data_IF_237828134961
#
_entry.id   IF_237828134961
#
_cell.length_a   1.000
_cell.length_b   1.000
_cell.length_c   1.000
_cell.angle_alpha   90.00
_cell.angle_beta   90.00
_cell.angle_gamma   90.00
#
_symmetry.space_group_name_H-M   'P 1'
#
loop_
_entity.id
_entity.type
_entity.pdbx_description
1 polymer ?
#
# COMPACT_ATOMS: atom_id res chain seq x y z
N UNK A 1 6.66 -19.65 -26.81
CA UNK A 1 6.58 -20.37 -25.25
C UNK A 1 6.88 -21.87 -25.55
N UNK A 2 6.93 -22.29 -24.58
CA UNK A 2 7.20 -23.76 -24.42
C UNK A 2 5.97 -24.42 -23.53
N UNK A 3 5.43 -25.50 -23.70
CA UNK A 3 4.37 -26.19 -22.96
C UNK A 3 4.72 -26.19 -21.80
N UNK A 4 6.45 -26.55 -21.00
CA UNK A 4 6.75 -26.41 -19.65
C UNK A 4 6.30 -25.10 -18.96
N UNK A 5 6.04 -24.26 -20.17
CA UNK A 5 5.78 -22.54 -19.51
C UNK A 5 4.52 -22.60 -19.12
N UNK A 6 3.90 -22.44 -20.08
CA UNK A 6 2.22 -22.93 -20.61
C UNK A 6 1.75 -23.50 -19.33
N UNK A 7 2.11 -24.70 -18.76
CA UNK A 7 2.14 -25.61 -17.46
C UNK A 7 2.19 -25.11 -16.33
N UNK A 8 3.06 -24.25 -16.01
CA UNK A 8 3.42 -23.17 -15.21
C UNK A 8 1.76 -22.08 -15.20
N UNK A 9 0.79 -22.19 -15.88
CA UNK A 9 -0.10 -20.92 -15.68
C UNK A 9 -1.37 -21.66 -15.72
N UNK A 10 -1.21 -22.96 -16.01
CA UNK A 10 -2.58 -24.00 -15.58
C UNK A 10 -2.78 -24.18 -14.22
N UNK A 11 -3.74 -24.42 -14.02
CA UNK A 11 -4.50 -24.85 -12.53
C UNK A 11 -4.48 -26.44 -13.21
N UNK A 12 -3.37 -27.26 -12.33
CA UNK A 12 -3.54 -28.50 -12.46
C UNK A 12 -3.19 -29.05 -10.95
N UNK A 13 -4.69 -29.14 -10.15
CA UNK A 13 -4.32 -29.19 -8.83
C UNK A 13 -4.36 -30.49 -8.80
N UNK A 14 -4.05 -31.45 -7.40
CA UNK A 14 -3.72 -32.64 -6.69
C UNK A 14 -4.94 -32.98 -6.04
N UNK A 15 -5.88 -32.07 -5.45
CA UNK A 15 -7.12 -31.66 -4.76
C UNK A 15 -7.60 -30.62 -5.15
N UNK A 16 -8.78 -30.70 -4.93
CA UNK A 16 -10.18 -29.69 -5.45
C UNK A 16 -11.36 -29.32 -4.47
N UNK A 17 -11.55 -28.20 -3.59
CA UNK A 17 -12.61 -28.34 -3.20
C UNK A 17 -13.71 -27.37 -4.24
N UNK A 18 -14.67 -27.25 -4.32
CA UNK A 18 -15.42 -26.03 -4.83
C UNK A 18 -16.41 -25.84 -3.98
N UNK A 19 -16.19 -24.60 -3.96
CA UNK A 19 -16.98 -23.54 -2.88
C UNK A 19 -18.37 -22.99 -3.15
N UNK A 20 -17.93 -21.94 -4.64
CA UNK A 20 -18.87 -21.50 -5.47
C UNK A 20 -20.06 -20.56 -4.16
N UNK A 21 -19.44 -19.71 -3.80
CA UNK A 21 -19.89 -18.79 -2.52
C UNK A 21 -19.58 -17.42 -3.11
N UNK A 22 -20.79 -16.36 -3.22
CA UNK A 22 -20.90 -14.81 -3.44
C UNK A 22 -20.65 -14.47 -2.26
N UNK A 23 -19.86 -13.81 -1.65
CA UNK A 23 -20.08 -13.14 -0.35
C UNK A 23 -19.72 -11.36 -1.01
N UNK A 24 -19.72 -10.74 0.17
CA UNK A 24 -19.85 -8.80 -0.07
C UNK A 24 -18.80 -9.11 1.36
N UNK A 25 -18.05 -8.10 0.46
CA UNK A 25 -16.67 -7.25 1.90
C UNK A 25 -16.25 -6.12 1.37
N UNK A 26 -16.51 -5.40 2.19
CA UNK A 26 -16.11 -4.04 2.22
C UNK A 26 -16.99 -3.25 1.20
N UNK A 27 -18.14 -3.72 0.89
CA UNK A 27 -19.23 -3.51 0.02
C UNK A 27 -18.94 -4.11 -1.50
N UNK A 28 -18.16 -4.50 -1.52
CA UNK A 28 -17.95 -5.23 -2.76
C UNK A 28 -18.74 -6.76 -2.83
N UNK A 29 -19.11 -7.84 -3.49
CA UNK A 29 -19.03 -8.90 -4.30
C UNK A 29 -17.95 -9.40 -4.61
N UNK A 30 -17.85 -10.63 -4.07
CA UNK A 30 -16.66 -11.67 -4.16
C UNK A 30 -17.09 -12.93 -4.56
N UNK A 31 -16.85 -13.48 -5.28
CA UNK A 31 -16.90 -15.14 -5.69
C UNK A 31 -16.41 -15.95 -5.63
N UNK A 32 -16.00 -16.42 -3.92
CA UNK A 32 -15.26 -17.27 -3.58
C UNK A 32 -15.56 -18.80 -4.29
N UNK A 33 -14.20 -19.15 -5.08
CA UNK A 33 -14.60 -20.56 -6.26
C UNK A 33 -14.38 -21.74 -5.64
N UNK A 34 -12.84 -21.89 -5.06
CA UNK A 34 -12.51 -23.39 -5.01
C UNK A 34 -11.54 -22.87 -4.17
N UNK A 35 -11.04 -23.86 -3.49
CA UNK A 35 -9.43 -24.11 -2.86
C UNK A 35 -8.99 -25.75 -3.62
N UNK A 36 -7.37 -25.30 -3.93
CA UNK A 36 -7.01 -26.37 -4.40
C UNK A 36 -5.46 -26.52 -3.74
N UNK A 37 -5.31 -27.94 -3.62
CA UNK A 37 -3.94 -28.30 -3.68
C UNK A 37 -3.20 -28.64 -4.97
N UNK A 38 -1.84 -27.70 -4.78
CA UNK A 38 -1.03 -27.95 -6.02
C UNK A 38 0.07 -28.37 -5.43
N UNK A 39 1.04 -28.58 -6.71
CA UNK A 39 2.28 -29.19 -6.15
C UNK A 39 3.13 -28.83 -5.09
N UNK A 40 3.18 -27.57 -4.77
CA UNK A 40 3.76 -27.16 -3.67
C UNK A 40 2.74 -25.69 -2.57
N UNK A 41 1.64 -25.86 -2.78
CA UNK A 41 1.18 -24.82 -2.20
C UNK A 41 -0.54 -24.75 -2.17
N UNK A 42 -1.32 -24.48 -1.01
CA UNK A 42 -2.69 -24.38 -1.06
C UNK A 42 -3.39 -23.10 -1.70
N UNK A 43 -4.30 -22.95 -2.37
CA UNK A 43 -4.62 -21.71 -2.40
C UNK A 43 -6.36 -21.43 -2.55
N UNK A 44 -6.66 -20.85 -2.32
CA UNK A 44 -7.92 -19.93 -2.12
C UNK A 44 -8.31 -19.07 -3.23
N UNK A 45 -9.37 -19.68 -4.30
CA UNK A 45 -9.52 -18.74 -5.14
C UNK A 45 -10.71 -17.88 -5.55
N UNK A 46 -10.80 -16.59 -6.06
CA UNK A 46 -11.58 -16.01 -5.99
C UNK A 46 -11.65 -14.60 -7.40
N UNK A 47 -13.27 -15.04 -7.46
CA UNK A 47 -13.07 -13.80 -8.70
C UNK A 47 -13.79 -12.34 -7.98
N UNK A 48 -13.12 -11.33 -8.73
CA UNK A 48 -13.18 -9.94 -8.54
C UNK A 48 -14.17 -9.03 -9.61
N UNK A 49 -14.53 -8.34 -9.74
CA UNK A 49 -15.32 -7.77 -10.89
C UNK A 49 -14.45 -6.29 -10.52
N UNK A 50 -14.20 -5.71 -11.38
CA UNK A 50 -13.02 -4.69 -11.81
C UNK A 50 -13.91 -3.58 -12.12
N UNK A 51 -13.63 -2.00 -11.52
CA UNK A 51 -14.39 -1.18 -11.67
C UNK A 51 -14.08 -0.79 -13.62
N UNK A 52 -15.01 -0.46 -14.55
CA UNK A 52 -14.95 -0.59 -15.69
C UNK A 52 -13.66 0.63 -15.93
N UNK A 53 -12.94 1.48 -15.40
CA UNK A 53 -11.60 2.16 -15.74
C UNK A 53 -10.69 1.04 -16.12
N UNK A 54 -10.24 0.33 -15.43
CA UNK A 54 -9.24 -0.41 -16.26
C UNK A 54 -9.03 -0.90 -17.53
N UNK A 55 -9.82 -0.53 -18.31
CA UNK A 55 -10.12 -1.34 -19.66
C UNK A 55 -9.84 0.23 -20.62
N UNK A 56 -9.33 1.18 -20.54
CA UNK A 56 -8.42 1.84 -21.29
C UNK A 56 -7.24 0.98 -21.85
N UNK A 57 -7.14 0.64 -22.91
CA UNK A 57 -5.81 0.22 -24.13
C UNK A 57 -4.35 1.19 -23.21
N UNK A 58 -3.94 1.13 -21.84
CA UNK A 58 -2.88 2.04 -22.02
C UNK A 58 -2.17 1.33 -22.41
N UNK A 59 -1.66 1.46 -23.90
CA UNK A 59 -0.27 1.58 -24.87
C UNK A 59 0.76 1.08 -23.92
N UNK A 60 1.16 -0.28 -23.13
CA UNK A 60 2.28 -0.12 -21.99
C UNK A 60 3.61 0.56 -22.29
N UNK A 61 3.09 1.35 -22.99
CA UNK A 61 4.62 2.23 -23.77
C UNK A 61 4.67 3.43 -23.35
N UNK A 62 3.55 4.15 -23.25
CA UNK A 62 3.19 5.67 -22.93
C UNK A 62 3.34 5.78 -21.49
N UNK A 63 4.03 6.24 -20.58
CA UNK A 63 4.13 6.51 -19.26
C UNK A 63 3.69 7.86 -19.55
N UNK A 64 2.64 8.01 -18.45
CA UNK A 64 1.92 9.40 -18.92
C UNK A 64 2.77 10.69 -18.81
N UNK A 65 2.96 11.82 -19.42
CA UNK A 65 3.94 12.60 -19.23
C UNK A 65 3.04 14.15 -18.40
N UNK A 66 2.92 13.89 -17.12
CA UNK A 66 2.28 14.25 -16.18
C UNK A 66 3.17 16.26 -15.74
N UNK A 67 2.44 16.91 -16.21
CA UNK A 67 2.84 18.90 -16.24
C UNK A 67 3.01 18.94 -14.73
N UNK A 68 2.48 17.55 -13.87
CA UNK A 68 3.52 18.39 -12.25
C UNK A 68 3.40 17.26 -11.40
N UNK A 69 3.84 17.20 -10.66
CA UNK A 69 4.32 15.67 -8.80
C UNK A 69 2.94 15.46 -8.94
N UNK A 70 2.01 16.94 -8.85
CA UNK A 70 0.65 17.34 -8.02
C UNK A 70 0.14 16.06 -8.86
N UNK A 71 -0.52 16.54 -10.43
CA UNK A 71 -0.92 15.68 -10.88
C UNK A 71 -0.52 14.41 -10.98
N UNK A 72 0.32 13.66 -11.35
CA UNK A 72 0.76 12.42 -10.83
C UNK A 72 0.52 11.69 -9.70
N UNK A 73 0.92 12.17 -8.42
CA UNK A 73 0.02 11.55 -6.91
C UNK A 73 -1.40 11.75 -7.10
N UNK A 74 -2.14 12.73 -7.67
CA UNK A 74 -3.36 12.28 -7.93
C UNK A 74 -4.41 11.60 -8.55
N UNK A 75 -3.47 11.57 -9.80
CA UNK A 75 -3.48 9.98 -10.77
C UNK A 75 -3.05 8.86 -9.78
N UNK A 76 -2.25 9.01 -9.21
CA UNK A 76 -1.25 7.39 -8.43
C UNK A 76 -2.75 7.37 -7.86
N UNK A 77 -3.27 8.09 -6.79
CA UNK A 77 -4.12 7.95 -5.74
C UNK A 77 -5.56 7.33 -6.29
N UNK A 78 -5.87 8.34 -7.91
CA UNK A 78 -7.74 7.82 -8.39
C UNK A 78 -7.21 6.12 -8.79
N UNK A 79 -6.14 5.47 -8.89
CA UNK A 79 -5.62 4.45 -9.01
C UNK A 79 -5.71 3.39 -7.99
N UNK A 80 -5.43 3.71 -6.57
CA UNK A 80 -5.31 3.00 -5.75
C UNK A 80 -7.04 3.00 -4.80
N UNK A 81 -7.45 4.45 -5.15
CA UNK A 81 -8.87 4.29 -4.63
C UNK A 81 -9.56 3.44 -5.56
N UNK A 82 -9.59 3.11 -6.64
CA UNK A 82 -9.88 2.27 -7.50
C UNK A 82 -9.45 0.89 -6.98
N UNK A 83 -8.38 0.74 -6.43
CA UNK A 83 -8.07 -0.84 -6.02
C UNK A 83 -9.50 -1.34 -5.95
N UNK A 84 -9.30 -2.60 -6.56
CA UNK A 84 -10.70 -4.00 -6.57
C UNK A 84 -10.19 -5.24 -5.38
N UNK A 85 -9.01 -5.18 -5.15
CA UNK A 85 -8.36 -5.85 -4.04
C UNK A 85 -8.85 -5.78 -2.73
N UNK A 86 -9.56 -6.71 -1.98
CA UNK A 86 -9.36 -7.28 -0.78
C UNK A 86 -8.34 -8.31 -0.27
N UNK A 87 -7.53 -7.94 0.81
CA UNK A 87 -6.42 -8.74 1.69
C UNK A 87 -7.64 -9.73 2.41
N UNK A 88 -8.16 -10.94 2.27
CA UNK A 88 -8.46 -11.71 2.67
C UNK A 88 -7.55 -12.53 3.54
N UNK A 89 -7.52 -12.22 4.62
CA UNK A 89 -5.86 -12.78 5.46
C UNK A 89 -6.04 -14.15 6.14
N UNK A 90 -7.72 -14.28 6.38
CA UNK A 90 -7.80 -15.83 7.23
C UNK A 90 -9.71 -16.30 6.05
N UNK A 91 -9.45 -17.48 6.41
CA UNK A 91 -11.11 -18.68 5.96
C UNK A 91 -10.77 -19.14 6.89
N UNK A 92 -12.11 -19.25 7.67
CA UNK A 92 -12.79 -20.80 8.49
C UNK A 92 -13.82 -21.64 7.74
N UNK A 93 -13.87 -22.76 7.05
CA UNK A 93 -14.59 -23.12 7.03
C UNK A 93 -15.11 -24.53 8.14
N UNK A 94 -16.02 -25.05 8.54
CA UNK A 94 -16.35 -26.03 9.00
C UNK A 94 -15.54 -26.23 10.43
N UNK A 95 -15.13 -24.75 11.05
CA UNK A 95 -14.10 -24.69 12.25
C UNK A 95 -12.53 -25.19 11.88
N UNK A 96 -12.29 -25.58 10.31
CA UNK A 96 -10.93 -25.74 9.43
C UNK A 96 -10.26 -24.27 9.07
N UNK A 97 -9.59 -24.12 9.51
CA UNK A 97 -8.75 -22.51 9.23
C UNK A 97 -7.88 -22.71 8.45
N UNK A 98 -7.74 -21.48 7.31
CA UNK A 98 -6.50 -21.23 6.56
C UNK A 98 -6.17 -20.10 6.74
N UNK A 99 -4.84 -19.57 6.98
CA UNK A 99 -4.55 -18.23 6.54
C UNK A 99 -3.64 -18.16 5.64
N UNK A 100 -3.90 -16.60 5.24
CA UNK A 100 -3.11 -15.89 3.67
C UNK A 100 -2.27 -14.96 4.01
N UNK A 101 -0.23 -14.61 3.82
CA UNK A 101 0.19 -13.40 4.23
C UNK A 101 0.58 -13.05 2.49
N UNK A 102 0.20 -14.02 1.64
CA UNK A 102 0.16 -13.35 -0.19
C UNK A 102 -1.12 -13.68 -0.53
N UNK A 103 -1.34 -12.61 -2.14
CA UNK A 103 -2.14 -13.26 -3.27
C UNK A 103 -1.40 -12.47 -4.63
N UNK A 104 -1.96 -13.46 -5.57
CA UNK A 104 -1.56 -13.32 -7.08
C UNK A 104 -2.91 -12.73 -7.37
N UNK A 105 -3.21 -11.48 -8.59
CA UNK A 105 -4.01 -11.14 -9.31
C UNK A 105 -4.07 -11.61 -10.52
N UNK A 106 -4.65 -12.41 -11.41
CA UNK A 106 -5.33 -12.57 -13.09
C UNK A 106 -5.64 -12.18 -13.49
N UNK A 107 -5.47 -10.83 -14.50
CA UNK A 107 -6.16 -9.86 -15.79
C UNK A 107 -6.85 -10.76 -16.49
N UNK A 108 -8.28 -10.65 -17.34
CA UNK A 108 -8.37 -11.02 -18.47
C UNK A 108 -7.76 -10.06 -19.66
N UNK A 109 -7.09 -9.39 -19.08
CA UNK A 109 -6.65 -8.11 -20.86
C UNK A 109 -5.68 -8.06 -21.37
N UNK A 110 -5.34 -7.69 -21.72
CA UNK A 110 -4.05 -7.78 -22.85
C UNK A 110 -3.50 -9.06 -23.79
N UNK A 111 -2.60 -8.86 -23.26
CA UNK A 111 -1.50 -10.50 -23.99
C UNK A 111 -1.42 -11.84 -23.03
N UNK A 112 -2.09 -11.54 -21.64
CA UNK A 112 -2.50 -12.58 -20.32
C UNK A 112 -3.27 -13.63 -20.72
N UNK A 113 -2.28 -14.72 -21.11
CA UNK A 113 -3.41 -16.43 -21.07
C UNK A 113 -3.83 -16.78 -19.86
N UNK A 114 -2.72 -16.58 -18.94
CA UNK A 114 -3.24 -16.95 -17.54
C UNK A 114 -4.53 -16.70 -16.80
N UNK A 115 -5.80 -15.60 -16.88
CA UNK A 115 -6.36 -15.70 -16.19
C UNK A 115 -7.54 -16.52 -17.26
N UNK A 116 -7.42 -16.65 -18.96
CA UNK A 116 -8.60 -16.95 -18.83
C UNK A 116 -8.49 -18.48 -19.17
N UNK A 117 -6.79 -19.34 -18.71
CA UNK A 117 -7.38 -20.55 -18.81
C UNK A 117 -7.71 -20.97 -17.14
N UNK A 118 -7.45 -20.21 -16.47
CA UNK A 118 -8.11 -20.38 -14.97
C UNK A 118 -9.19 -20.06 -15.02
N UNK A 119 -10.13 -19.30 -15.69
CA UNK A 119 -11.43 -19.10 -15.89
C UNK A 119 -11.92 -20.37 -16.60
N UNK A 120 -11.40 -20.60 -17.44
CA UNK A 120 -11.97 -21.95 -18.30
C UNK A 120 -11.92 -23.46 -17.19
N UNK A 121 -11.05 -23.57 -16.43
CA UNK A 121 -10.69 -24.73 -15.20
C UNK A 121 -11.90 -24.72 -14.55
N UNK A 122 -12.15 -23.27 -14.27
CA UNK A 122 -13.24 -23.12 -12.90
C UNK A 122 -14.81 -23.49 -13.69
N UNK A 123 -15.30 -22.73 -14.74
CA UNK A 123 -16.34 -23.13 -15.57
C UNK A 123 -16.27 -25.06 -15.78
N UNK A 124 -15.36 -25.40 -16.36
CA UNK A 124 -14.97 -26.49 -16.47
C UNK A 124 -15.70 -27.53 -15.26
N UNK A 125 -15.31 -27.26 -14.01
CA UNK A 125 -15.24 -27.91 -12.99
C UNK A 125 -16.63 -27.71 -12.33
N UNK A 126 -17.25 -26.42 -12.28
CA UNK A 126 -18.98 -25.76 -12.22
C UNK A 126 -18.89 -25.18 -11.48
N UNK A 127 -17.96 -24.15 -11.45
CA UNK A 127 -18.18 -22.54 -11.07
C UNK A 127 -19.64 -22.00 -11.99
N UNK A 128 -20.29 -21.69 -10.65
CA UNK A 128 -21.75 -20.94 -11.25
C UNK A 128 -21.03 -19.23 -11.68
N UNK A 129 -21.99 -19.20 -13.57
CA UNK A 129 -21.43 -17.85 -14.31
C UNK A 129 -23.06 -17.38 -14.30
N UNK A 130 -23.79 -17.54 -13.66
CA UNK A 130 -25.01 -16.84 -13.36
C UNK A 130 -24.90 -15.26 -13.33
N UNK A 131 -23.89 -14.62 -12.59
CA UNK A 131 -23.95 -12.97 -11.83
C UNK A 131 -22.61 -12.90 -12.64
N UNK A 132 -22.15 -13.84 -13.95
CA UNK A 132 -20.54 -13.00 -14.79
C UNK A 132 -21.17 -13.37 -16.22
N UNK A 133 -22.45 -14.19 -16.19
CA UNK A 133 -22.55 -13.85 -18.02
C UNK A 133 -22.75 -13.02 -18.65
N UNK A 134 -23.06 -12.01 -18.40
CA UNK A 134 -23.24 -10.72 -19.11
C UNK A 134 -22.25 -9.62 -18.48
N UNK A 135 -20.84 -10.02 -17.91
CA UNK A 135 -19.85 -9.33 -17.32
C UNK A 135 -18.60 -9.33 -18.48
N UNK A 136 -17.96 -7.99 -18.64
CA UNK A 136 -17.48 -8.14 -19.69
C UNK A 136 -15.94 -8.85 -19.26
N UNK A 137 -15.21 -9.54 -19.71
CA UNK A 137 -14.21 -10.22 -19.17
C UNK A 137 -13.35 -9.01 -18.69
N UNK A 138 -12.91 -8.20 -19.47
CA UNK A 138 -11.89 -6.80 -19.43
C UNK A 138 -12.37 -6.53 -17.46
N UNK A 139 -13.47 -6.89 -17.38
CA UNK A 139 -13.60 -6.58 -16.06
C UNK A 139 -13.99 -7.27 -15.20
N UNK A 140 -13.08 -8.58 -14.97
CA UNK A 140 -12.88 -9.81 -14.49
C UNK A 140 -11.45 -9.78 -14.10
N UNK A 141 -11.52 -10.14 -12.68
CA UNK A 141 -10.05 -10.80 -12.10
C UNK A 141 -9.96 -12.09 -10.95
N UNK A 142 -9.02 -12.98 -11.73
CA UNK A 142 -9.13 -14.26 -10.61
C UNK A 142 -7.89 -13.88 -9.64
N UNK A 143 -8.26 -14.14 -8.22
CA UNK A 143 -7.42 -13.76 -7.23
C UNK A 143 -7.14 -14.81 -6.68
N UNK A 144 -6.00 -15.56 -6.81
CA UNK A 144 -5.22 -16.42 -5.56
C UNK A 144 -4.88 -16.22 -4.17
N UNK A 145 -4.98 -16.75 -3.22
CA UNK A 145 -4.69 -16.55 -2.25
C UNK A 145 -3.81 -17.66 -1.66
N UNK A 146 -2.44 -17.13 -1.67
CA UNK A 146 -2.03 -18.25 -1.44
C UNK A 146 -1.96 -18.75 0.18
N UNK A 147 -1.61 -20.22 0.58
CA UNK A 147 -1.84 -20.52 2.08
C UNK A 147 -0.53 -20.59 2.74
N UNK A 148 -0.50 -19.95 4.54
CA UNK A 148 0.68 -19.75 4.70
C UNK A 148 1.44 -21.11 4.54
N UNK A 149 2.82 -21.24 4.68
CA UNK A 149 3.83 -22.57 5.01
C UNK A 149 3.49 -23.12 6.30
N UNK A 150 3.55 -24.56 6.20
CA UNK A 150 3.31 -25.48 7.44
C UNK A 150 1.83 -25.95 7.63
N UNK A 151 0.76 -24.61 7.20
CA UNK A 151 -0.35 -25.33 6.89
C UNK A 151 -1.29 -26.49 6.24
N UNK A 152 -1.92 -27.42 6.57
CA UNK A 152 -2.60 -28.76 6.00
C UNK A 152 -3.96 -28.58 5.01
N UNK A 153 -4.06 -28.88 3.99
CA UNK A 153 -4.73 -28.65 3.10
C UNK A 153 -6.23 -29.23 3.70
N UNK A 154 -7.53 -28.07 3.86
CA UNK A 154 -8.28 -28.66 4.67
C UNK A 154 -9.53 -29.69 4.03
N UNK A 155 -10.07 -30.57 5.25
CA UNK A 155 -10.69 -31.53 5.43
C UNK A 155 -12.50 -31.30 5.46
N UNK A 156 -12.91 -30.49 3.97
CA UNK A 156 -14.26 -29.73 3.88
C UNK A 156 -14.96 -31.25 3.55
N UNK A 157 -15.62 -31.39 4.51
CA UNK A 157 -17.50 -32.38 4.29
C UNK A 157 -18.14 -31.26 3.19
N UNK A 158 -18.44 -31.94 1.87
CA UNK A 158 -19.61 -30.69 0.92
C UNK A 158 -20.86 -30.99 1.09
N UNK A 159 -20.91 -32.22 2.14
CA UNK A 159 -22.35 -32.82 2.09
C UNK A 159 -23.44 -31.90 2.93
N UNK A 160 -22.20 -30.95 4.12
CA UNK A 160 -22.35 -30.07 4.96
C UNK A 160 -22.80 -29.14 4.87
N UNK A 161 -23.37 -28.22 5.23
CA UNK A 161 -23.74 -26.71 5.14
C UNK A 161 -21.79 -26.06 5.32
N UNK A 162 -21.86 -24.94 4.66
CA UNK A 162 -20.06 -24.35 4.64
C UNK A 162 -20.66 -23.28 5.44
N UNK A 163 -20.25 -23.75 6.75
CA UNK A 163 -20.02 -22.60 7.50
C UNK A 163 -18.51 -21.78 7.63
N UNK A 164 -18.66 -20.88 6.42
CA UNK A 164 -17.68 -20.04 6.42
C UNK A 164 -17.77 -18.45 6.94
N UNK A 165 -16.45 -18.69 7.92
CA UNK A 165 -15.70 -16.87 8.33
C UNK A 165 -15.08 -16.25 6.75
N UNK A 166 -14.83 -15.64 6.78
CA UNK A 166 -13.71 -15.06 6.41
C UNK A 166 -13.29 -13.12 7.06
N UNK A 167 -12.08 -12.98 7.24
CA UNK A 167 -11.42 -12.18 8.19
C UNK A 167 -10.82 -11.36 6.80
N UNK A 168 -10.81 -9.97 6.54
CA UNK A 168 -10.16 -8.96 5.97
C UNK A 168 -9.26 -7.85 6.85
N UNK A 169 -7.94 -8.39 6.56
CA UNK A 169 -6.92 -7.37 7.15
C UNK A 169 -7.12 -5.92 7.39
N UNK A 170 -6.64 -5.36 8.31
CA UNK A 170 -7.01 -3.70 8.35
C UNK A 170 -5.98 -3.26 7.39
N UNK A 171 -6.35 -2.19 6.40
CA UNK A 171 -5.93 -1.55 5.35
C UNK A 171 -5.94 -0.18 5.88
N UNK A 172 -4.72 0.67 5.05
CA UNK A 172 -4.05 1.93 5.36
C UNK A 172 -4.58 2.65 4.00
N UNK A 173 -5.30 3.63 3.71
CA UNK A 173 -5.58 3.81 2.59
C UNK A 173 -5.55 5.53 2.72
N UNK A 174 -4.75 5.84 1.28
CA UNK A 174 -4.12 7.33 1.54
C UNK A 174 -5.57 8.10 0.72
N UNK A 175 -6.15 9.38 1.64
CA UNK A 175 -7.27 10.08 1.28
C UNK A 175 -6.63 11.99 0.90
N UNK A 176 -6.93 12.00 -0.14
CA UNK A 176 -6.56 13.57 -0.51
C UNK A 176 -7.08 14.93 0.34
N UNK A 177 -7.39 16.11 0.59
CA UNK A 177 -6.96 16.87 1.39
C UNK A 177 -7.00 18.20 0.18
N UNK A 178 -5.70 18.31 0.09
CA UNK A 178 -5.58 20.04 -1.00
C UNK A 178 -5.36 20.93 0.02
N UNK A 179 -4.99 21.06 1.23
CA UNK A 179 -5.15 22.44 2.13
C UNK A 179 -3.93 23.09 1.90
N UNK A 180 -3.64 23.83 1.65
CA UNK A 180 -2.97 24.87 1.37
C UNK A 180 -1.96 25.85 2.68
N UNK A 181 -0.91 25.86 3.25
CA UNK A 181 -1.01 26.73 4.11
C UNK A 181 0.71 27.22 3.69
N UNK A 182 0.24 28.38 5.33
CA UNK A 182 1.99 29.15 5.26
C UNK A 182 2.61 29.32 6.60
N UNK A 183 3.57 28.18 6.62
CA UNK A 183 4.25 28.05 7.97
C UNK A 183 5.54 28.72 8.38
N UNK A 184 5.43 29.49 9.99
CA UNK A 184 6.92 30.09 10.06
C UNK A 184 8.17 29.23 10.72
N UNK A 185 9.28 29.50 9.79
CA UNK A 185 10.15 28.76 10.38
C UNK A 185 10.41 28.93 12.08
N UNK A 186 9.76 27.92 13.19
CA UNK A 186 9.77 28.43 14.45
C UNK A 186 9.16 27.38 15.29
N UNK A 187 9.23 26.82 16.50
CA UNK A 187 9.09 26.35 17.68
C UNK A 187 7.16 26.99 17.45
N UNK A 188 6.20 26.35 17.62
CA UNK A 188 5.10 26.65 17.99
C UNK A 188 4.45 26.70 19.64
N UNK A 189 3.79 27.28 19.66
CA UNK A 189 2.92 27.53 20.96
C UNK A 189 2.14 26.43 21.17
N UNK A 190 1.89 26.15 22.26
CA UNK A 190 0.94 24.92 22.71
C UNK A 190 -0.80 25.46 22.44
N UNK A 191 -1.13 24.46 21.65
CA UNK A 191 -2.92 25.14 21.48
C UNK A 191 -2.85 25.49 20.05
N UNK A 192 -2.04 25.65 18.93
CA UNK A 192 -2.21 26.31 17.93
C UNK A 192 -2.94 24.96 17.28
N UNK A 193 -4.43 25.35 16.89
CA UNK A 193 -4.73 23.91 16.60
C UNK A 193 -5.02 24.11 15.14
N UNK A 194 -4.93 23.39 14.09
CA UNK A 194 -5.07 23.29 12.79
C UNK A 194 -6.43 22.14 12.43
N UNK A 195 -7.40 22.57 11.44
CA UNK A 195 -8.31 21.38 11.03
C UNK A 195 -8.28 21.36 9.33
N UNK A 196 -9.07 20.02 9.42
CA UNK A 196 -8.85 19.29 7.76
C UNK A 196 -10.38 18.88 7.78
N UNK A 197 -10.78 18.12 6.83
CA UNK A 197 -11.83 17.83 6.28
C UNK A 197 -11.65 16.54 5.78
N UNK A 198 -11.81 15.39 6.55
CA UNK A 198 -12.02 13.93 5.53
C UNK A 198 -12.92 13.53 4.88
N UNK A 199 -13.19 13.77 3.90
CA UNK A 199 -14.32 13.34 2.66
C UNK A 199 -15.00 12.28 2.71
N UNK A 200 -14.03 10.91 3.14
CA UNK A 200 -14.29 9.18 3.65
C UNK A 200 -15.37 9.17 4.50
N UNK A 201 -15.10 9.68 5.66
CA UNK A 201 -15.96 9.45 7.07
C UNK A 201 -16.28 10.88 7.40
N UNK A 202 -16.92 12.10 6.46
CA UNK A 202 -17.09 12.96 6.31
C UNK A 202 -17.52 13.45 7.38
N UNK A 203 -16.46 13.72 8.17
CA UNK A 203 -16.00 14.55 10.01
C UNK A 203 -14.32 15.31 9.26
N UNK A 204 -14.84 16.44 10.32
CA UNK A 204 -13.52 17.46 10.68
C UNK A 204 -12.70 16.98 11.62
N UNK A 205 -11.28 16.79 11.04
CA UNK A 205 -10.30 15.95 12.18
C UNK A 205 -9.45 17.64 12.45
N UNK A 206 -8.79 17.48 13.31
CA UNK A 206 -7.75 18.02 13.53
C UNK A 206 -6.07 17.94 14.10
N UNK A 207 -5.18 18.87 13.92
CA UNK A 207 -4.14 18.01 14.19
C UNK A 207 -3.13 19.51 15.03
N UNK A 208 -2.06 19.28 15.53
CA UNK A 208 -1.58 20.55 15.75
C UNK A 208 0.17 20.61 14.87
N UNK A 209 0.68 21.54 14.69
CA UNK A 209 2.21 21.81 14.22
C UNK A 209 3.02 22.27 15.74
N UNK A 210 3.72 21.17 15.92
CA UNK A 210 4.78 21.27 17.34
C UNK A 210 6.15 22.43 16.49
N UNK A 211 6.57 22.42 15.44
CA UNK A 211 8.26 22.54 15.08
C UNK A 211 8.35 22.48 13.67
N UNK A 212 8.52 23.73 12.93
CA UNK A 212 8.83 24.07 11.42
C UNK A 212 10.44 24.18 12.06
N UNK A 213 11.43 23.17 11.52
CA UNK A 213 12.98 23.07 11.60
C UNK A 213 14.12 22.90 10.79
N UNK A 214 14.97 22.91 11.27
CA UNK A 214 16.39 22.21 10.54
C UNK A 214 16.51 21.04 11.04
N UNK A 215 16.94 20.11 10.54
CA UNK A 215 17.20 18.21 10.58
C UNK A 215 18.45 18.28 9.63
N UNK A 216 19.75 17.90 10.30
CA UNK A 216 20.77 17.53 10.01
C UNK A 216 21.48 16.14 9.65
N UNK A 217 20.40 15.78 8.55
CA UNK A 217 20.49 14.32 8.62
C UNK A 217 22.10 13.67 7.71
N UNK A 218 22.66 14.60 7.74
CA UNK A 218 24.11 13.99 7.15
C UNK A 218 24.89 13.96 8.45
N UNK A 219 24.57 14.52 9.65
CA UNK A 219 25.13 13.92 11.15
C UNK A 219 24.52 13.01 11.21
N UNK A 220 23.21 12.63 11.51
CA UNK A 220 22.17 11.91 11.87
C UNK A 220 22.77 10.67 11.00
N UNK A 221 22.99 10.78 9.72
CA UNK A 221 23.84 9.07 9.09
C UNK A 221 24.90 9.17 9.41
N UNK A 222 25.82 9.98 9.52
CA UNK A 222 27.07 9.85 10.43
C UNK A 222 27.38 8.85 11.59
N UNK A 223 26.31 9.39 12.52
CA UNK A 223 26.37 9.06 13.89
C UNK A 223 25.73 7.11 13.65
N UNK A 224 24.64 7.13 12.79
CA UNK A 224 24.00 5.59 12.69
C UNK A 224 25.27 4.50 12.40
N UNK A 225 26.70 4.85 11.54
CA UNK A 225 27.55 4.24 11.29
C UNK A 225 28.92 4.37 12.40
N UNK A 226 28.91 4.50 13.66
CA UNK A 226 29.14 4.67 14.67
C UNK A 226 28.83 4.12 15.80
N UNK A 227 27.23 3.57 15.55
CA UNK A 227 26.64 2.91 16.53
C UNK A 227 27.05 1.65 17.05
N UNK A 228 26.72 1.19 17.73
CA UNK A 228 27.18 -0.50 18.30
C UNK A 228 26.42 -1.30 17.24
N UNK A 229 25.42 -1.07 16.28
CA UNK A 229 25.50 -1.54 14.99
C UNK A 229 26.12 -1.88 14.21
N UNK A 230 26.68 -0.90 14.07
CA UNK A 230 27.75 -0.86 12.82
C UNK A 230 28.99 -1.44 13.62
N UNK A 231 29.87 -1.56 14.49
CA UNK A 231 30.78 -2.40 15.09
C UNK A 231 30.68 -3.98 14.91
N UNK A 232 29.59 -4.53 14.59
CA UNK A 232 29.14 -5.80 14.71
C UNK A 232 29.50 -6.35 13.54
N UNK A 233 30.01 -5.53 12.39
CA UNK A 233 30.50 -5.45 10.93
C UNK A 233 31.46 -5.52 10.37
N UNK A 234 32.23 -6.61 9.42
CA UNK A 234 33.78 -5.91 8.97
C UNK A 234 33.75 -4.30 8.32
N UNK A 235 35.25 -3.66 8.64
CA UNK A 235 35.23 -2.48 8.25
C UNK A 235 34.83 -2.33 6.47
N UNK A 236 35.40 -3.34 5.49
CA UNK A 236 35.00 -3.58 4.11
C UNK A 236 33.41 -3.34 4.32
N UNK A 237 32.88 -3.83 4.91
CA UNK A 237 31.11 -3.42 4.29
C UNK A 237 30.60 -1.99 5.32
N UNK A 238 31.37 -1.79 6.37
CA UNK A 238 30.95 -0.40 6.96
C UNK A 238 31.18 0.86 5.82
N UNK A 239 32.92 0.49 5.15
CA UNK A 239 32.98 1.42 4.35
C UNK A 239 32.27 0.99 2.77
N UNK A 240 31.89 -0.04 2.30
CA UNK A 240 30.86 -0.26 1.51
C UNK A 240 29.43 0.71 1.40
N UNK A 241 28.42 0.18 2.85
CA UNK A 241 27.63 0.74 3.01
C UNK A 241 27.16 2.15 3.25
N UNK A 242 28.74 2.89 4.29
CA UNK A 242 28.95 4.26 3.92
C UNK A 242 28.61 4.96 2.59
N UNK A 243 29.49 4.22 1.30
CA UNK A 243 29.80 5.10 0.09
C UNK A 243 28.42 4.59 -0.60
N UNK A 244 27.63 3.63 -0.33
CA UNK A 244 26.60 3.83 -0.82
C UNK A 244 25.44 4.43 -0.05
N UNK A 245 25.06 4.61 1.06
CA UNK A 245 24.18 5.25 1.79
C UNK A 245 24.71 6.95 1.38
N UNK A 246 25.63 6.87 1.45
CA UNK A 246 26.43 8.77 1.08
C UNK A 246 25.72 8.98 0.16
N UNK A 247 26.01 8.32 -1.51
CA UNK A 247 25.71 8.60 -2.75
C UNK A 247 24.20 8.77 -2.98
N UNK A 248 23.45 8.05 -2.68
CA UNK A 248 21.89 7.87 -1.98
C UNK A 248 21.46 9.47 -0.91
N UNK A 249 22.15 9.36 -0.12
CA UNK A 249 21.91 10.40 0.40
C UNK A 249 21.90 12.00 0.10
N UNK A 250 22.94 11.99 -0.69
CA UNK A 250 23.49 13.23 -1.50
C UNK A 250 21.96 13.43 -2.58
N UNK A 251 21.41 12.31 -3.40
CA UNK A 251 20.58 12.70 -4.35
C UNK A 251 18.87 12.92 -3.21
N UNK A 252 19.00 13.00 -2.38
CA UNK A 252 17.90 13.61 -1.31
C UNK A 252 18.00 15.14 -0.22
N UNK A 253 19.18 14.86 -0.36
CA UNK A 253 19.62 16.17 0.20
C UNK A 253 21.61 16.49 0.23
N UNK A 254 21.30 17.55 -1.00
CA UNK A 254 22.92 17.78 -1.45
C UNK A 254 23.51 18.21 0.05
N UNK A 255 25.21 17.62 -0.08
CA UNK A 255 25.98 18.11 1.12
C UNK A 255 26.07 19.57 1.16
N UNK A 256 26.12 19.61 2.67
CA UNK A 256 25.79 21.31 3.09
C UNK A 256 24.40 21.82 3.26
N UNK A 257 23.37 21.42 3.36
CA UNK A 257 21.92 21.22 3.20
C UNK A 257 21.81 20.91 4.47
N UNK A 258 20.70 21.34 4.80
CA UNK A 258 19.95 20.40 5.95
C UNK A 258 18.50 20.26 5.03
N UNK A 259 17.61 19.06 6.03
CA UNK A 259 16.58 18.83 5.50
C UNK A 259 15.36 20.10 6.79
N UNK A 260 14.29 20.65 5.60
CA UNK A 260 13.27 21.06 6.46
C UNK A 260 12.69 19.97 6.79
N UNK A 261 12.04 19.82 8.53
CA UNK A 261 11.33 19.03 8.91
C UNK A 261 10.14 20.06 9.57
N UNK A 262 8.88 19.50 9.45
CA UNK A 262 8.02 19.36 10.15
C UNK A 262 7.06 18.52 11.12
N UNK A 263 7.73 18.88 12.49
CA UNK A 263 6.73 18.45 13.37
C UNK A 263 5.61 18.63 13.94
N UNK A 264 4.83 17.17 13.86
CA UNK A 264 3.03 17.38 14.33
C UNK A 264 2.61 16.59 15.33
N UNK A 265 1.36 16.80 15.65
CA UNK A 265 0.42 16.39 16.75
C UNK A 265 -0.91 16.18 15.88
N UNK A 266 -1.32 14.84 15.73
CA UNK A 266 -2.90 14.47 14.97
C UNK A 266 -4.19 13.76 15.49
N UNK A 267 -4.89 13.94 15.75
CA UNK A 267 -6.08 13.42 16.67
C UNK A 267 -5.78 11.82 16.15
N UNK A 268 -6.25 10.65 17.21
CA UNK A 268 -6.01 9.25 16.79
C UNK A 268 -4.63 8.69 15.67
N UNK A 269 -3.61 9.36 15.97
CA UNK A 269 -2.65 8.87 15.56
C UNK A 269 -2.18 9.41 13.71
N UNK A 270 -3.45 10.05 13.30
CA UNK A 270 -3.70 9.78 12.16
C UNK A 270 -2.20 10.46 11.26
N UNK A 271 -1.95 9.61 10.51
CA UNK A 271 -0.09 10.14 9.50
C UNK A 271 -0.71 10.93 8.73
N UNK A 272 -0.24 12.61 8.13
CA UNK A 272 -0.61 13.61 7.59
C UNK A 272 0.64 13.91 6.81
N UNK A 273 0.55 14.02 5.33
CA UNK A 273 1.62 14.06 4.04
C UNK A 273 1.35 15.68 3.77
N UNK A 274 2.43 15.95 4.22
CA UNK A 274 2.89 17.81 3.55
C UNK A 274 4.04 17.67 2.82
N UNK A 275 3.71 18.12 1.81
CA UNK A 275 5.09 18.79 0.93
C UNK A 275 4.98 20.26 0.62
N UNK A 276 5.99 20.62 0.06
CA UNK A 276 6.34 21.96 -0.52
C UNK A 276 5.47 21.93 -1.85
N UNK A 277 4.50 23.39 -2.06
CA UNK A 277 4.21 23.97 -3.25
C UNK A 277 5.10 24.23 -4.41
N UNK A 278 5.84 24.20 -4.16
CA UNK A 278 7.29 23.92 -5.01
C UNK A 278 7.50 22.76 -5.01
N UNK A 279 7.75 21.95 -4.69
CA UNK A 279 7.69 20.57 -4.67
C UNK A 279 6.12 19.72 -6.17
N UNK A 280 5.18 20.44 -5.49
CA UNK A 280 3.81 19.90 -6.07
C UNK A 280 3.59 20.17 -7.27
N UNK A 281 4.08 21.32 -7.44
CA UNK A 281 3.76 22.31 -9.06
C UNK A 281 5.10 22.23 -10.04
N UNK A 282 6.09 21.21 -9.51
CA UNK A 282 7.67 21.07 -10.05
C UNK A 282 6.78 19.83 -11.66
N UNK A 283 7.68 19.69 -12.54
CA UNK A 283 7.58 18.53 -13.57
C UNK A 283 8.32 17.41 -12.54
N UNK A 284 7.16 16.36 -12.63
CA UNK A 284 8.35 14.88 -12.19
C UNK A 284 9.35 14.38 -12.68
N UNK A 285 10.25 14.28 -11.51
CA UNK A 285 11.39 13.15 -12.12
C UNK A 285 11.65 11.97 -11.36
N UNK A 286 11.41 11.10 -12.34
CA UNK A 286 11.45 9.53 -11.98
C UNK A 286 12.74 9.10 -11.72
N UNK A 287 13.46 9.19 -10.50
CA UNK A 287 14.46 8.89 -9.73
C UNK A 287 14.14 7.84 -8.80
N UNK A 288 14.81 6.69 -8.75
CA UNK A 288 14.71 5.14 -8.18
C UNK A 288 15.37 5.95 -6.75
N UNK A 289 14.81 6.09 -5.69
CA UNK A 289 15.66 7.10 -4.55
C UNK A 289 14.36 6.38 -4.02
N UNK A 290 14.33 5.39 -3.22
CA UNK A 290 13.54 4.74 -2.19
C UNK A 290 14.18 4.56 -0.36
N UNK A 291 15.21 4.24 -1.02
CA UNK A 291 16.44 3.73 0.40
C UNK A 291 16.43 3.97 1.24
N UNK A 292 16.55 5.72 1.14
CA UNK A 292 17.32 7.05 2.13
C UNK A 292 16.58 7.46 3.46
N UNK A 293 15.28 7.15 2.84
CA UNK A 293 14.80 7.46 4.40
C UNK A 293 14.49 6.63 5.37
N UNK A 294 15.00 5.58 4.88
CA UNK A 294 14.39 4.38 5.95
C UNK A 294 15.45 4.27 7.35
N UNK A 295 16.01 5.36 7.54
CA UNK A 295 16.92 5.72 8.28
C UNK A 295 16.46 7.02 9.52
N UNK A 296 15.20 7.64 9.17
CA UNK A 296 14.52 8.54 9.86
C UNK A 296 14.15 8.10 10.91
N UNK A 297 14.53 8.37 12.23
CA UNK A 297 14.00 7.94 13.38
C UNK A 297 12.63 8.62 13.70
N UNK A 298 11.44 7.96 13.86
CA UNK A 298 10.06 8.45 14.20
C UNK A 298 10.41 8.66 15.47
N UNK A 299 10.33 9.41 16.29
CA UNK A 299 10.32 9.15 17.82
C UNK A 299 8.90 9.12 18.17
N UNK A 300 8.89 8.10 19.01
CA UNK A 300 7.29 7.77 19.67
C UNK A 300 6.96 8.78 20.37
N UNK A 301 7.42 9.93 21.00
CA UNK A 301 7.04 10.48 22.11
C UNK A 301 6.19 11.12 21.70
N UNK A 302 5.59 11.46 23.17
CA UNK A 302 4.30 12.64 23.14
C UNK A 302 5.21 14.04 22.63
N UNK A 303 4.06 14.72 22.18
CA UNK A 303 4.22 16.38 21.81
C UNK A 303 3.90 16.91 22.75
N UNK A 304 3.97 18.45 22.43
CA UNK A 304 3.79 19.07 23.93
C UNK A 304 1.70 19.51 23.95
N UNK A 305 0.99 19.56 22.86
CA UNK A 305 -0.14 18.76 23.18
C UNK A 305 -0.94 17.72 23.40
N UNK A 306 0.09 16.89 23.72
CA UNK A 306 -0.23 15.65 24.71
C UNK A 306 -0.64 14.47 23.54
N UNK A 307 -0.71 14.57 22.32
CA UNK A 307 -0.54 13.36 21.19
C UNK A 307 0.80 13.15 20.74
N UNK A 308 0.61 11.95 20.12
CA UNK A 308 1.93 11.28 19.53
C UNK A 308 2.37 12.30 18.37
N UNK A 309 3.71 12.39 18.63
CA UNK A 309 4.83 13.44 17.82
C UNK A 309 4.97 12.76 16.58
N UNK A 310 4.77 13.40 15.03
CA UNK A 310 5.37 12.85 13.57
C UNK A 310 5.66 13.73 13.55
N UNK A 311 7.04 13.28 11.84
CA UNK A 311 7.92 13.95 11.30
C UNK A 311 7.42 14.07 10.08
N UNK A 312 7.24 14.90 9.28
CA UNK A 312 7.19 15.15 7.52
C UNK A 312 8.40 15.94 7.48
N UNK A 313 8.92 15.33 6.46
CA UNK A 313 10.17 15.44 5.54
C UNK A 313 9.49 16.60 4.27
N UNK A 314 10.00 17.86 4.12
CA UNK A 314 9.37 18.52 3.40
C UNK A 314 10.49 19.11 1.94
N UNK A 315 11.42 19.75 1.99
CA UNK A 315 12.57 19.72 1.36
C UNK A 315 13.89 20.12 1.56
N UNK A 316 15.12 19.91 1.10
CA UNK A 316 16.17 20.19 1.24
C UNK A 316 16.54 22.16 1.12
N UNK A 317 17.19 22.71 2.62
CA UNK A 317 17.56 24.01 2.84
C UNK A 317 18.32 24.17 2.97
N UNK A 318 19.01 25.60 3.05
CA UNK A 318 20.56 25.88 3.29
C UNK A 318 20.40 25.79 4.97
N UNK A 319 21.74 25.92 5.32
CA UNK A 319 21.68 25.95 6.87
C UNK A 319 21.48 26.94 7.64
N UNK A 320 21.77 27.77 6.77
CA UNK A 320 21.07 29.16 7.37
C UNK A 320 19.52 30.02 7.01
N UNK A 321 19.16 28.77 6.20
CA UNK A 321 17.14 29.00 6.35
C UNK A 321 16.22 29.30 7.14
N UNK A 322 15.77 30.82 7.43
CA UNK A 322 14.96 30.98 8.68
C UNK A 322 13.53 31.23 8.02
N UNK A 323 13.38 31.13 6.37
CA UNK A 323 11.95 31.99 6.09
C UNK A 323 10.59 31.54 6.29
N UNK A 324 9.73 31.77 5.94
CA UNK A 324 7.95 30.89 5.98
C UNK A 324 8.13 30.41 5.06
N UNK A 325 7.61 29.06 4.93
CA UNK A 325 7.67 28.73 3.60
C UNK A 325 5.68 27.94 3.72
N UNK A 326 5.76 28.09 2.13
CA UNK A 326 4.11 27.53 1.67
C UNK A 326 4.22 26.01 1.44
N UNK A 327 3.49 25.25 2.35
CA UNK A 327 3.46 23.93 2.28
C UNK A 327 1.94 23.51 2.17
N UNK A 328 1.76 22.30 1.41
CA UNK A 328 -0.21 21.62 0.92
C UNK A 328 0.25 20.79 1.86
N UNK A 329 -1.23 20.69 3.25
CA UNK A 329 -1.38 19.19 3.86
C UNK A 329 -2.27 18.43 2.34
N UNK A 330 -1.89 17.15 1.94
CA UNK A 330 -1.95 16.95 0.78
C UNK A 330 -2.71 15.92 1.19
N UNK A 331 -2.47 14.90 1.81
CA UNK A 331 -3.23 13.95 2.29
C UNK A 331 -2.82 13.19 3.72
N UNK A 332 -3.96 12.38 4.18
CA UNK A 332 -3.52 11.65 5.06
C UNK A 332 -3.89 10.23 5.08
N UNK A 333 -3.32 9.51 5.79
CA UNK A 333 -3.78 7.68 5.91
C UNK A 333 -5.21 7.39 6.84
N UNK A 334 -5.93 6.67 5.79
CA UNK A 334 -7.29 6.29 6.62
C UNK A 334 -7.31 4.84 7.31
N UNK A 335 -7.01 4.59 8.34
CA UNK A 335 -6.95 3.10 8.71
C UNK A 335 -8.33 2.59 8.09
N UNK A 336 -8.50 1.57 7.70
CA UNK A 336 -9.57 0.63 7.48
C UNK A 336 -9.75 -0.74 8.53
N UNK A 337 -10.51 -0.77 9.62
CA UNK A 337 -10.43 -1.48 10.43
C UNK A 337 -10.80 -2.91 9.65
N UNK A 338 -10.68 -3.85 10.43
CA UNK A 338 -10.30 -5.65 9.99
C UNK A 338 -11.97 -5.21 10.20
N UNK A 339 -12.42 -6.60 9.24
CA UNK A 339 -13.54 -6.97 8.84
C UNK A 339 -13.93 -8.51 8.97
N UNK A 340 -14.88 -8.70 9.79
CA UNK A 340 -15.01 -10.50 10.10
C UNK A 340 -16.59 -10.53 9.56
N UNK A 341 -16.52 -11.46 8.16
CA UNK A 341 -17.97 -12.01 7.82
C UNK A 341 -18.11 -13.40 7.85
N UNK A 342 -19.62 -13.61 8.05
CA UNK A 342 -20.03 -14.90 8.70
C UNK A 342 -21.00 -15.09 7.15
N UNK A 343 -20.88 -16.22 6.40
CA UNK A 343 -21.22 -16.49 5.34
C UNK A 343 -22.37 -17.59 5.52
#
# INVERSE_FOLDING_TARGET
MLLKDLKKNMILPKKEILINKIVKLRGKEIHIISITLEENRNVLWAIYRLPYCLNEERDIEEIPEYASNREEMINSFSQELNSYYIHISEIIIQKQKMTFSSSRSSYMYGMGHEGYMQLQHFVEIGMSTINWDEVDLGEMAIVAYVQNQNEDFPSIDLSEELDITLKVDRESKQVLINQSMCVEFSEMEKGNRFCFYGSFEKRTHFFYIDKVGHHDIWEESNRIFESEWAKSLSQNQIEQMKKEHTAHLEEICPKGMNLLILEYESEDDIQLNFYSKEYLDKKPVHRTSALALAFFTINKELGINGFKRQVSVIKPIKKDFNDSIDVELFSYFLEIPEEIVKV
#
